data_IF_142750257223
#
_entry.id   IF_142750257223
#
_cell.length_a   1.000
_cell.length_b   1.000
_cell.length_c   1.000
_cell.angle_alpha   90.00
_cell.angle_beta   90.00
_cell.angle_gamma   90.00
#
_symmetry.space_group_name_H-M   'P 1'
#
loop_
_entity.id
_entity.type
_entity.pdbx_description
1 polymer ?
#
# COMPACT_ATOMS: atom_id res chain seq x y z
N UNK A 1 -6.75 -1.59 15.02
CA UNK A 1 -8.24 -1.91 14.96
C UNK A 1 -9.36 -0.90 15.32
N UNK A 2 -9.73 -0.36 15.99
CA UNK A 2 -10.41 1.00 16.13
C UNK A 2 -10.04 2.08 15.26
N UNK A 3 -8.89 2.12 15.00
CA UNK A 3 -8.38 3.23 13.93
C UNK A 3 -8.64 2.32 12.48
N UNK A 4 -8.01 1.71 12.04
CA UNK A 4 -8.80 0.68 11.01
C UNK A 4 -10.01 0.87 10.83
N UNK A 5 -11.40 0.41 11.56
CA UNK A 5 -12.92 0.90 11.21
C UNK A 5 -13.45 1.83 10.73
N UNK A 6 -12.62 3.11 11.62
CA UNK A 6 -12.75 4.45 10.61
C UNK A 6 -11.98 4.93 9.69
N UNK A 7 -11.15 3.87 9.23
CA UNK A 7 -10.38 4.40 8.44
C UNK A 7 -11.21 4.57 6.70
N UNK A 8 -10.98 5.48 5.91
CA UNK A 8 -12.39 5.78 4.97
C UNK A 8 -11.68 6.45 4.21
N UNK A 9 -11.56 6.80 3.09
CA UNK A 9 -11.24 7.79 1.83
C UNK A 9 -10.75 9.56 2.04
N UNK A 10 -11.56 9.38 3.12
CA UNK A 10 -11.91 11.10 3.59
C UNK A 10 -11.12 11.20 4.71
N UNK A 11 -10.71 10.33 5.62
CA UNK A 11 -10.04 10.14 6.87
C UNK A 11 -8.59 9.84 6.03
N UNK A 12 -8.30 9.17 5.42
CA UNK A 12 -7.16 9.29 4.73
C UNK A 12 -6.47 10.67 4.19
N UNK A 13 -7.62 11.35 3.29
CA UNK A 13 -7.24 12.42 2.75
C UNK A 13 -7.15 13.62 3.73
N UNK A 14 -7.50 13.49 4.93
CA UNK A 14 -7.60 14.70 5.88
C UNK A 14 -6.46 14.17 6.62
N UNK A 15 -5.72 13.03 7.04
CA UNK A 15 -4.23 12.91 7.31
C UNK A 15 -2.82 13.37 6.18
N UNK A 16 -3.41 13.20 5.16
CA UNK A 16 -2.53 13.01 3.89
C UNK A 16 -2.53 14.83 3.58
N UNK A 17 -3.72 15.68 3.84
CA UNK A 17 -3.46 16.89 3.77
C UNK A 17 -3.34 17.61 5.27
N UNK A 18 -2.93 17.34 5.95
CA UNK A 18 -2.27 17.38 7.54
C UNK A 18 -0.70 17.45 7.44
N UNK A 19 -0.18 16.67 6.56
CA UNK A 19 1.25 16.12 6.98
C UNK A 19 1.76 17.67 6.63
N UNK A 20 3.29 17.99 8.01
CA UNK A 20 4.05 18.59 7.01
C UNK A 20 5.59 18.56 6.86
N UNK A 21 6.42 18.96 6.21
CA UNK A 21 7.54 18.56 6.48
C UNK A 21 8.39 19.11 7.39
N UNK A 22 8.68 17.81 7.96
CA UNK A 22 9.38 18.44 9.07
C UNK A 22 10.80 17.05 9.51
N UNK A 23 11.43 17.37 10.28
CA UNK A 23 12.96 16.79 10.44
C UNK A 23 12.53 16.08 11.37
N UNK A 24 12.37 14.44 11.12
CA UNK A 24 12.64 13.77 12.49
C UNK A 24 13.87 12.47 12.10
N UNK A 25 14.30 11.96 13.13
CA UNK A 25 14.76 10.57 12.82
C UNK A 25 13.68 9.57 13.17
N UNK A 26 13.75 9.04 11.96
CA UNK A 26 13.04 7.54 12.04
C UNK A 26 13.51 6.75 12.40
N UNK A 27 13.14 4.96 13.27
CA UNK A 27 13.18 4.27 13.63
C UNK A 27 12.40 3.45 13.12
N UNK A 28 12.49 2.43 11.90
CA UNK A 28 11.87 1.36 11.49
C UNK A 28 12.16 0.31 10.97
N UNK A 29 11.72 -0.89 11.69
CA UNK A 29 12.05 -2.44 11.18
C UNK A 29 12.41 -2.70 9.84
N UNK A 30 12.97 -2.87 9.17
CA UNK A 30 13.12 -3.53 8.02
C UNK A 30 12.04 -5.05 7.73
N UNK A 31 11.32 -4.58 6.60
CA UNK A 31 10.30 -6.19 6.47
C UNK A 31 9.90 -6.11 4.98
N UNK A 32 9.97 -7.42 4.83
CA UNK A 32 9.90 -8.02 3.50
C UNK A 32 8.28 -8.96 3.59
N UNK A 33 7.58 -8.36 2.56
CA UNK A 33 6.89 -9.74 2.42
C UNK A 33 5.74 -9.99 1.01
N UNK A 34 5.05 -10.96 1.19
CA UNK A 34 4.40 -11.11 -0.27
C UNK A 34 2.82 -11.43 0.14
N UNK A 35 1.86 -10.73 -0.52
CA UNK A 35 0.59 -10.46 -0.23
C UNK A 35 -0.30 -11.48 -1.68
N UNK A 36 -1.20 -12.76 -1.63
CA UNK A 36 -1.47 -13.21 -2.99
C UNK A 36 -3.14 -12.87 -2.45
N UNK A 37 -3.95 -12.69 -3.14
CA UNK A 37 -5.20 -12.37 -2.61
C UNK A 37 -6.50 -13.17 -4.21
N UNK A 38 -7.59 -14.07 -4.02
CA UNK A 38 -8.21 -14.18 -5.04
C UNK A 38 -9.78 -12.37 -4.62
N UNK A 39 -9.58 -11.68 -5.30
CA UNK A 39 -10.17 -10.83 -5.54
C UNK A 39 -12.42 -11.01 -5.90
N UNK A 40 -12.60 -11.70 -6.83
CA UNK A 40 -13.14 -12.10 -7.40
C UNK A 40 -14.39 -11.81 -6.52
N UNK A 41 -14.82 -12.06 -5.40
CA UNK A 41 -16.13 -11.82 -4.73
C UNK A 41 -15.82 -10.61 -4.25
N UNK A 42 -14.22 -10.01 -3.77
CA UNK A 42 -14.65 -8.30 -3.25
C UNK A 42 -15.08 -7.46 -4.75
N UNK A 43 -14.79 -8.06 -5.65
CA UNK A 43 -14.67 -6.99 -6.91
C UNK A 43 -16.23 -7.14 -7.26
N UNK A 44 -17.32 -8.54 -7.14
CA UNK A 44 -18.20 -8.64 -7.56
C UNK A 44 -19.01 -7.85 -6.30
N UNK A 45 -18.63 -7.97 -4.95
CA UNK A 45 -19.36 -7.02 -4.18
C UNK A 45 -19.03 -5.57 -4.38
N UNK A 46 -18.18 -5.13 -5.20
CA UNK A 46 -17.84 -3.74 -5.50
C UNK A 46 -18.96 -3.32 -7.08
N UNK A 47 -19.65 -4.26 -7.15
CA UNK A 47 -20.55 -4.39 -8.30
C UNK A 47 -20.55 -4.73 -9.89
N UNK A 48 -19.15 -5.39 -9.70
CA UNK A 48 -18.64 -6.21 -11.00
C UNK A 48 -19.00 -7.44 -11.21
N UNK A 49 -20.26 -7.63 -11.30
CA UNK A 49 -21.36 -9.31 -10.99
C UNK A 49 -21.06 -9.82 -12.15
N UNK A 50 -21.89 -8.97 -13.54
CA UNK A 50 -21.98 -9.38 -14.63
C UNK A 50 -20.26 -10.25 -15.38
N UNK A 51 -19.09 -9.68 -15.15
CA UNK A 51 -17.95 -10.46 -15.91
C UNK A 51 -17.84 -11.76 -15.02
N UNK A 52 -18.10 -11.77 -13.81
CA UNK A 52 -18.13 -13.42 -12.91
C UNK A 52 -18.90 -14.60 -13.50
N UNK A 53 -20.33 -13.92 -14.00
CA UNK A 53 -21.60 -15.17 -14.69
C UNK A 53 -21.29 -15.35 -16.04
N UNK A 54 -21.32 -16.44 -16.15
CA UNK A 54 -20.94 -17.23 -17.75
C UNK A 54 -22.31 -17.01 -18.29
N UNK A 55 -23.32 -16.37 -18.00
CA UNK A 55 -24.35 -15.95 -18.19
C UNK A 55 -24.66 -14.83 -19.00
N UNK A 56 -24.64 -14.05 -18.11
CA UNK A 56 -24.33 -12.45 -18.24
C UNK A 56 -22.94 -11.79 -18.84
N UNK A 57 -21.61 -12.85 -18.76
CA UNK A 57 -20.60 -11.83 -19.12
C UNK A 57 -20.48 -11.79 -20.72
N UNK A 58 -19.99 -10.38 -21.59
CA UNK A 58 -19.74 -10.29 -22.25
C UNK A 58 -18.57 -9.71 -23.05
N UNK A 59 -17.68 -10.84 -23.08
CA UNK A 59 -16.21 -10.80 -23.62
C UNK A 59 -15.44 -10.93 -25.24
N UNK A 60 -16.97 -10.76 -26.06
CA UNK A 60 -17.38 -10.89 -27.58
C UNK A 60 -15.95 -10.31 -28.37
N UNK A 61 -15.77 -8.68 -27.61
CA UNK A 61 -14.50 -8.23 -28.16
C UNK A 61 -13.30 -8.76 -28.15
N UNK A 62 -13.40 -9.90 -27.67
CA UNK A 62 -11.67 -10.52 -27.67
C UNK A 62 -11.75 -11.48 -28.39
N UNK A 63 -13.26 -12.08 -28.75
CA UNK A 63 -12.68 -13.62 -29.92
C UNK A 63 -14.11 -13.68 -30.95
N UNK A 64 -14.93 -12.46 -30.51
CA UNK A 64 -16.21 -12.44 -31.27
C UNK A 64 -17.33 -13.27 -30.58
N UNK A 65 -17.05 -13.88 -29.55
CA UNK A 65 -18.34 -15.45 -28.89
C UNK A 65 -18.69 -14.26 -27.45
N UNK A 66 -19.86 -14.91 -26.75
CA UNK A 66 -20.53 -14.62 -25.52
C UNK A 66 -19.97 -15.99 -24.46
N UNK A 67 -19.31 -16.62 -24.98
CA UNK A 67 -18.57 -17.94 -24.34
C UNK A 67 -17.41 -17.58 -23.06
N UNK A 68 -16.91 -16.24 -22.85
CA UNK A 68 -15.65 -15.80 -22.16
C UNK A 68 -16.55 -15.33 -20.94
N UNK A 69 -16.00 -15.41 -19.78
CA UNK A 69 -16.06 -15.32 -18.38
C UNK A 69 -15.01 -15.20 -17.55
N UNK A 70 -15.04 -14.20 -16.58
CA UNK A 70 -13.81 -14.09 -15.27
C UNK A 70 -14.11 -15.33 -14.35
N UNK A 71 -12.91 -16.70 -14.19
CA UNK A 71 -13.40 -17.18 -13.38
C UNK A 71 -12.31 -16.97 -11.97
N UNK A 72 -11.59 -15.94 -12.27
CA UNK A 72 -10.70 -15.51 -10.95
C UNK A 72 -10.25 -14.42 -11.30
N UNK A 73 -9.72 -13.57 -10.27
CA UNK A 73 -8.70 -12.78 -10.36
C UNK A 73 -7.77 -12.94 -9.13
N UNK A 74 -6.65 -13.20 -9.59
CA UNK A 74 -5.57 -13.32 -8.65
C UNK A 74 -4.84 -11.98 -8.42
N UNK A 75 -4.72 -11.21 -7.41
CA UNK A 75 -3.61 -9.89 -7.13
C UNK A 75 -2.58 -10.80 -6.41
N UNK A 76 -1.33 -10.58 -6.63
CA UNK A 76 -0.11 -10.76 -5.97
C UNK A 76 0.29 -9.04 -6.07
N UNK A 77 1.00 -8.90 -4.49
CA UNK A 77 1.58 -7.76 -4.30
C UNK A 77 3.07 -8.38 -3.49
N UNK A 78 4.11 -7.52 -3.68
CA UNK A 78 5.71 -7.67 -2.97
C UNK A 78 5.84 -5.91 -2.36
N UNK A 79 6.33 -6.39 -1.29
CA UNK A 79 7.15 -5.25 -0.67
C UNK A 79 8.27 -5.30 0.21
N UNK A 80 9.50 -4.65 -0.45
CA UNK A 80 10.79 -4.77 0.44
C UNK A 80 11.26 -3.33 0.90
N UNK A 81 11.09 -2.76 2.13
CA UNK A 81 11.78 -2.36 2.94
C UNK A 81 12.97 -2.60 3.94
N UNK A 82 13.76 -1.43 3.22
CA UNK A 82 14.96 -1.61 4.18
C UNK A 82 15.91 -0.20 4.16
N UNK A 83 16.77 0.08 4.71
CA UNK A 83 17.71 1.62 4.03
C UNK A 83 18.07 2.43 3.29
N UNK A 84 18.12 1.30 2.21
CA UNK A 84 18.19 2.05 0.93
C UNK A 84 16.74 2.37 0.26
N UNK A 85 15.41 2.15 0.79
CA UNK A 85 14.66 2.87 0.80
C UNK A 85 13.28 1.73 0.21
N UNK A 86 12.45 1.92 -0.65
CA UNK A 86 11.38 0.50 -1.16
C UNK A 86 11.86 0.61 -2.51
N UNK A 87 11.83 -1.06 -2.57
CA UNK A 87 12.62 -1.39 -3.78
C UNK A 87 11.99 -1.18 -5.32
N UNK A 88 12.11 -0.17 -5.51
CA UNK A 88 11.52 0.48 -6.94
C UNK A 88 12.24 1.99 -7.59
N UNK A 89 13.42 2.24 -6.65
CA UNK A 89 14.07 3.66 -7.34
C UNK A 89 15.68 3.69 -6.55
N UNK A 90 16.35 3.29 -6.77
CA UNK A 90 17.85 4.23 -6.04
C UNK A 90 17.72 5.33 -5.77
N UNK A 91 17.70 5.99 -4.62
CA UNK A 91 18.12 6.96 -4.01
C UNK A 91 18.62 7.35 -3.18
N UNK A 92 19.94 7.82 -3.75
CA UNK A 92 21.22 7.30 -2.73
C UNK A 92 20.97 8.50 -1.63
N UNK A 93 20.43 7.81 -0.42
CA UNK A 93 20.15 8.83 0.77
C UNK A 93 21.84 8.91 1.26
N UNK A 94 22.90 9.94 1.48
CA UNK A 94 23.71 9.92 2.15
C UNK A 94 23.51 10.32 3.62
N UNK A 95 23.41 9.91 4.23
CA UNK A 95 23.47 9.35 5.96
C UNK A 95 24.50 10.13 6.29
N UNK A 96 24.44 11.59 6.61
CA UNK A 96 25.70 12.05 7.18
C UNK A 96 25.76 11.87 8.73
N UNK A 97 25.97 11.05 9.45
CA UNK A 97 26.44 11.71 11.10
C UNK A 97 27.36 12.62 11.31
N UNK A 98 26.30 13.68 11.94
CA UNK A 98 26.95 14.47 12.82
C UNK A 98 27.42 13.75 13.89
N UNK A 99 28.69 13.56 14.50
CA UNK A 99 29.45 13.24 15.71
C UNK A 99 29.28 13.96 17.26
N UNK A 100 28.10 14.23 17.46
CA UNK A 100 28.75 14.99 18.91
C UNK A 100 26.80 16.16 19.16
N UNK A 101 26.36 16.68 18.07
CA UNK A 101 25.35 17.53 18.44
C UNK A 101 23.97 16.94 19.15
N UNK A 102 23.38 16.68 19.62
CA UNK A 102 21.94 16.38 20.30
C UNK A 102 21.28 16.80 18.42
N UNK A 103 20.44 15.91 18.23
CA UNK A 103 19.33 15.85 16.92
C UNK A 103 18.29 16.52 17.77
N UNK A 104 17.95 18.05 16.99
CA UNK A 104 16.84 19.27 17.71
C UNK A 104 15.73 18.27 17.33
N UNK A 105 15.12 17.47 16.57
CA UNK A 105 14.27 16.78 15.55
C UNK A 105 13.31 16.18 16.64
N UNK A 106 12.27 15.92 16.07
CA UNK A 106 11.07 14.49 16.26
C UNK A 106 11.62 13.50 16.36
N UNK A 107 11.74 12.47 17.24
CA UNK A 107 12.42 11.07 17.54
C UNK A 107 11.00 10.37 17.13
N UNK A 108 10.95 9.32 15.88
CA UNK A 108 9.78 8.68 16.02
C UNK A 108 10.24 7.02 15.65
N UNK A 109 10.23 6.49 16.69
CA UNK A 109 10.35 4.91 16.59
C UNK A 109 9.13 4.04 16.18
N UNK A 110 8.67 3.19 14.95
CA UNK A 110 7.97 2.24 14.70
C UNK A 110 8.24 1.05 15.21
N UNK A 111 7.92 0.79 16.63
CA UNK A 111 7.89 -0.28 17.58
C UNK A 111 6.00 -1.32 17.65
N UNK A 112 5.27 -0.76 16.76
CA UNK A 112 3.97 -1.04 17.05
C UNK A 112 3.24 -1.56 15.78
N UNK A 113 2.22 -2.50 15.54
CA UNK A 113 1.47 -2.07 14.20
C UNK A 113 1.24 -1.06 13.84
N UNK A 114 1.29 -1.41 11.91
CA UNK A 114 1.14 0.27 11.83
C UNK A 114 0.67 0.17 10.12
N UNK A 115 -0.41 1.03 9.80
CA UNK A 115 -0.52 0.77 7.96
C UNK A 115 0.70 2.04 7.64
N UNK A 116 1.11 1.12 6.84
CA UNK A 116 1.86 2.09 5.61
C UNK A 116 1.00 2.31 4.32
N UNK A 117 1.60 3.55 3.71
CA UNK A 117 1.04 3.97 1.91
C UNK A 117 2.20 4.20 0.85
N UNK A 118 2.49 3.52 0.06
CA UNK A 118 3.33 4.15 -1.33
C UNK A 118 2.27 5.07 -2.10
N UNK A 119 2.66 6.23 -2.44
CA UNK A 119 2.01 7.22 -3.29
C UNK A 119 2.78 8.10 -4.51
N UNK A 120 2.62 8.16 -5.54
CA UNK A 120 2.94 9.02 -6.08
C UNK A 120 2.52 10.61 -5.72
N UNK A 121 3.83 11.43 -5.55
CA UNK A 121 3.56 12.32 -4.64
C UNK A 121 3.32 13.40 -5.97
N UNK A 122 3.41 13.39 -6.82
CA UNK A 122 2.43 14.14 -8.32
C UNK A 122 0.92 14.51 -8.31
N UNK A 123 0.79 12.87 -8.69
CA UNK A 123 -0.42 12.85 -8.86
C UNK A 123 -1.71 12.69 -7.44
N UNK A 124 -0.60 12.48 -6.62
CA UNK A 124 -1.29 11.70 -5.47
C UNK A 124 -2.01 10.66 -5.18
N UNK A 125 -1.53 9.44 -6.13
CA UNK A 125 -2.21 8.36 -6.26
C UNK A 125 -2.00 6.90 -5.48
N UNK A 126 -2.60 6.56 -4.65
CA UNK A 126 -2.15 5.57 -3.82
C UNK A 126 -1.67 4.64 -4.67
N UNK A 127 -0.53 4.38 -4.73
CA UNK A 127 -0.26 2.89 -5.74
C UNK A 127 0.06 1.55 -4.64
N UNK A 128 0.27 1.41 -3.35
CA UNK A 128 0.26 0.54 -2.36
C UNK A 128 -0.40 0.89 -1.02
N UNK A 129 -1.24 -0.05 -0.42
CA UNK A 129 -1.84 0.02 1.22
C UNK A 129 -0.88 -1.55 1.64
N UNK A 130 -0.14 -1.62 3.08
CA UNK A 130 -0.64 -2.22 3.64
C UNK A 130 -0.15 -2.34 5.16
N UNK A 131 -0.66 -3.62 5.69
CA UNK A 131 -0.70 -3.63 7.12
C UNK A 131 0.41 -4.49 7.87
N UNK A 132 1.82 -3.89 8.81
CA UNK A 132 2.30 -4.64 9.43
C UNK A 132 1.91 -4.68 10.77
N UNK A 133 1.52 -5.98 10.76
CA UNK A 133 0.85 -6.76 12.38
C UNK A 133 2.17 -6.85 13.69
N UNK A 134 3.31 -7.16 13.13
CA UNK A 134 4.17 -7.47 13.61
C UNK A 134 5.53 -6.71 13.34
N UNK A 135 5.98 -5.82 13.58
CA UNK A 135 7.09 -4.89 13.26
C UNK A 135 8.18 -5.70 14.03
N UNK A 136 8.47 -6.58 14.83
CA UNK A 136 9.67 -6.96 15.35
C UNK A 136 10.33 -8.74 14.72
N UNK A 137 9.47 -8.96 13.71
CA UNK A 137 10.33 -9.88 12.75
C UNK A 137 10.72 -9.77 11.33
#
# INVERSE_FOLDING_TARGET
>A
EAFEAGLDGSELDAILSGMQNTQLHLEMPKFTFRSQFALAEQLAGLGMTDAFDPSMADFSGMDGRRDLFISDVIHQAFVAVDEEGTEAAAATVVIMKLTGLPFPGIQLTIDRPFIFLIRDLTSGQILFIGRVLNPAQ
#
